data_IF_443830304655
#
_entry.id   IF_443830304655
#
_cell.length_a   1.000
_cell.length_b   1.000
_cell.length_c   1.000
_cell.angle_alpha   90.00
_cell.angle_beta   90.00
_cell.angle_gamma   90.00
#
_symmetry.space_group_name_H-M   'P 1'
#
loop_
_entity.id
_entity.type
_entity.pdbx_description
1 polymer ?
#
# COMPACT_ATOMS: atom_id res chain seq x y z
N UNK A 1 -45.55 8.74 18.20
CA UNK A 1 -44.14 7.73 18.17
C UNK A 1 -43.21 7.86 18.43
N UNK A 2 -42.68 7.48 19.74
CA UNK A 2 -41.00 7.61 20.50
C UNK A 2 -40.48 7.43 19.32
N UNK A 3 -39.27 8.42 18.93
CA UNK A 3 -38.15 7.93 18.41
C UNK A 3 -37.23 6.93 19.25
N UNK A 4 -36.61 5.76 18.99
CA UNK A 4 -36.32 4.67 19.49
C UNK A 4 -34.74 5.39 19.68
N UNK A 5 -34.09 5.89 20.94
CA UNK A 5 -32.67 6.21 21.42
C UNK A 5 -32.11 5.11 20.81
N UNK A 6 -30.87 5.28 19.85
CA UNK A 6 -29.79 5.04 19.35
C UNK A 6 -28.36 5.09 20.60
N UNK A 7 -27.69 4.04 21.04
CA UNK A 7 -26.61 4.12 21.70
C UNK A 7 -25.37 3.43 20.87
N UNK A 8 -24.37 3.93 21.01
CA UNK A 8 -23.14 3.59 20.56
C UNK A 8 -21.83 3.20 21.76
N UNK A 9 -21.77 1.99 21.64
CA UNK A 9 -20.94 1.33 22.81
C UNK A 9 -19.21 1.47 22.07
N UNK A 10 -18.26 1.85 22.49
CA UNK A 10 -17.19 1.86 21.79
C UNK A 10 -16.18 0.84 22.69
N UNK A 11 -15.55 -0.15 22.15
CA UNK A 11 -14.10 -0.62 22.93
C UNK A 11 -13.21 0.04 22.76
N UNK A 12 -12.50 0.59 23.58
CA UNK A 12 -11.47 2.06 23.21
C UNK A 12 -10.18 1.14 22.17
N UNK A 13 -9.98 -0.40 22.74
CA UNK A 13 -8.56 -1.27 22.98
C UNK A 13 -8.94 -2.09 21.73
N UNK A 14 -10.24 -1.99 20.85
CA UNK A 14 -10.45 -3.06 19.91
C UNK A 14 -9.42 -3.14 18.98
N UNK A 15 -8.62 -2.40 18.40
CA UNK A 15 -7.88 -2.40 17.62
C UNK A 15 -6.56 -3.14 18.06
N UNK A 16 -5.95 -2.74 19.18
CA UNK A 16 -5.01 -3.44 20.18
C UNK A 16 -5.12 -5.21 20.77
N UNK A 17 -6.28 -5.45 20.47
CA UNK A 17 -6.96 -6.27 21.48
C UNK A 17 -7.16 -7.60 20.18
N UNK A 18 -7.37 -6.76 19.05
CA UNK A 18 -7.52 -7.89 17.77
C UNK A 18 -6.12 -8.08 16.78
N UNK A 19 -5.25 -7.24 17.36
CA UNK A 19 -3.47 -7.69 16.11
C UNK A 19 -2.95 -8.56 17.20
N UNK A 20 -3.20 -7.97 18.74
CA UNK A 20 -2.51 -8.99 19.49
C UNK A 20 -2.79 -10.92 19.63
N UNK A 21 -4.50 -10.51 19.70
CA UNK A 21 -4.90 -11.98 19.12
C UNK A 21 -4.83 -12.63 18.44
N UNK A 22 -4.36 -12.03 17.12
CA UNK A 22 -3.69 -12.69 15.81
C UNK A 22 -2.39 -13.22 15.55
N UNK A 23 -1.55 -12.26 16.27
CA UNK A 23 -0.49 -12.38 16.50
C UNK A 23 -0.39 -13.95 17.80
N UNK A 24 -1.07 -13.70 18.68
CA UNK A 24 -0.74 -15.47 19.73
C UNK A 24 -1.35 -16.60 19.01
N UNK A 25 -2.28 -16.21 17.65
CA UNK A 25 -2.73 -17.33 17.17
C UNK A 25 -1.93 -17.65 15.77
N UNK A 26 -0.92 -17.05 15.51
CA UNK A 26 0.16 -17.25 14.85
C UNK A 26 1.43 -18.21 15.43
N UNK A 27 1.69 -17.63 16.86
CA UNK A 27 2.56 -18.09 17.28
C UNK A 27 2.05 -19.40 18.31
N UNK A 28 1.26 -19.79 18.61
CA UNK A 28 0.33 -20.64 18.83
C UNK A 28 0.00 -22.04 17.64
N UNK A 29 0.09 -21.77 16.20
CA UNK A 29 -0.21 -22.27 15.57
C UNK A 29 -1.88 -22.21 14.89
N UNK A 30 -2.54 -21.35 16.02
CA UNK A 30 -4.12 -22.23 16.23
C UNK A 30 -4.74 -21.73 14.97
N UNK A 31 -5.66 -22.72 14.03
CA UNK A 31 -6.54 -22.12 12.97
C UNK A 31 -5.79 -21.55 11.67
N UNK A 32 -4.21 -21.93 11.82
CA UNK A 32 -3.56 -21.88 10.43
C UNK A 32 -4.26 -22.92 9.65
N UNK A 33 -4.55 -22.34 8.32
CA UNK A 33 -4.92 -22.93 7.27
C UNK A 33 -4.34 -23.03 5.66
N UNK A 34 -2.79 -22.63 5.88
CA UNK A 34 -2.30 -22.49 4.70
C UNK A 34 -0.55 -22.43 4.89
N UNK A 35 0.30 -22.77 4.48
CA UNK A 35 1.35 -23.34 4.37
C UNK A 35 2.82 -22.33 3.46
N UNK A 36 3.22 -21.66 3.53
CA UNK A 36 4.11 -21.07 2.69
C UNK A 36 5.48 -21.49 2.69
N UNK A 37 6.02 -21.69 1.47
CA UNK A 37 7.17 -22.78 1.40
C UNK A 37 8.59 -21.60 0.73
N UNK A 38 9.63 -21.95 1.14
CA UNK A 38 10.63 -20.95 0.70
C UNK A 38 12.08 -21.55 1.32
N UNK A 39 12.83 -21.62 0.32
CA UNK A 39 14.29 -22.03 0.85
C UNK A 39 14.13 -23.70 1.40
N UNK A 40 13.47 -24.44 1.30
CA UNK A 40 13.42 -25.73 1.73
C UNK A 40 12.73 -25.42 3.06
N UNK A 41 12.05 -24.53 3.89
CA UNK A 41 11.31 -24.15 4.68
C UNK A 41 10.31 -24.19 4.61
N UNK A 42 9.46 -24.16 5.56
CA UNK A 42 8.18 -23.49 5.78
C UNK A 42 7.58 -22.95 6.84
N UNK A 43 6.46 -21.93 6.54
CA UNK A 43 5.81 -21.43 7.82
C UNK A 43 4.39 -21.37 7.62
N UNK A 44 3.72 -21.83 8.78
CA UNK A 44 2.28 -21.86 8.72
C UNK A 44 1.71 -20.23 8.88
N UNK A 45 0.57 -20.23 8.32
CA UNK A 45 -0.42 -18.73 8.57
C UNK A 45 -1.64 -18.72 8.39
N UNK A 46 -2.38 -17.78 8.39
CA UNK A 46 -3.87 -17.81 8.12
C UNK A 46 -4.68 -17.33 6.95
N UNK A 47 -5.10 -17.69 5.62
CA UNK A 47 -5.51 -17.33 4.75
C UNK A 47 -6.49 -15.76 4.53
N UNK A 48 -6.57 -16.17 5.70
CA UNK A 48 -7.36 -14.28 6.10
C UNK A 48 -6.49 -13.15 5.99
N UNK A 49 -5.60 -13.29 6.88
CA UNK A 49 -4.62 -12.50 7.28
C UNK A 49 -3.88 -12.07 6.02
N UNK A 50 -3.15 -13.17 5.18
CA UNK A 50 -2.95 -13.00 3.99
C UNK A 50 -3.90 -12.41 3.28
N UNK A 51 -4.56 -12.41 2.90
CA UNK A 51 -6.01 -12.15 2.04
C UNK A 51 -6.35 -10.68 2.35
N UNK A 52 -6.07 -10.71 3.30
CA UNK A 52 -6.41 -8.93 4.00
C UNK A 52 -4.86 -7.95 4.10
N UNK A 53 -4.37 -8.74 3.76
CA UNK A 53 -2.48 -7.86 3.37
C UNK A 53 -2.36 -8.17 2.30
N UNK A 54 -2.49 -8.51 0.80
CA UNK A 54 -2.53 -9.05 0.03
C UNK A 54 -3.43 -9.26 -1.06
N UNK A 55 -3.45 -8.90 -2.40
CA UNK A 55 -4.29 -8.91 -3.55
C UNK A 55 -3.82 -10.13 -4.27
N UNK A 56 -2.28 -10.38 -4.17
CA UNK A 56 -1.85 -11.41 -4.59
C UNK A 56 -2.34 -12.51 -4.17
N UNK A 57 -2.52 -12.97 -2.89
CA UNK A 57 -2.61 -13.66 -2.03
C UNK A 57 -4.20 -13.96 -2.00
N UNK A 58 -4.67 -13.47 -2.09
CA UNK A 58 -6.51 -13.08 -2.02
C UNK A 58 -7.02 -14.18 -3.33
N UNK A 59 -6.41 -13.43 -4.48
CA UNK A 59 -6.64 -13.22 -5.78
C UNK A 59 -6.22 -15.14 -6.03
N UNK A 60 -4.83 -15.48 -5.25
CA UNK A 60 -4.56 -16.41 -5.80
C UNK A 60 -5.24 -17.62 -4.91
N UNK A 61 -5.83 -17.33 -3.83
CA UNK A 61 -6.83 -18.33 -2.60
C UNK A 61 -7.92 -18.69 -3.13
N UNK A 62 -8.58 -17.61 -3.92
CA UNK A 62 -10.27 -17.55 -4.32
C UNK A 62 -10.21 -18.14 -5.49
N UNK A 63 -8.92 -18.51 -5.98
CA UNK A 63 -8.86 -19.29 -7.44
C UNK A 63 -8.85 -20.96 -6.84
N UNK A 64 -8.33 -21.45 -5.54
CA UNK A 64 -7.74 -22.26 -5.69
C UNK A 64 -8.10 -22.49 -4.36
N UNK A 65 -9.62 -23.42 -4.49
CA UNK A 65 -10.48 -23.99 -3.20
C UNK A 65 -9.88 -24.87 -2.32
N UNK A 66 -8.82 -24.68 -1.56
CA UNK A 66 -8.14 -26.19 -0.55
C UNK A 66 -8.05 -25.88 0.74
N UNK A 67 -8.49 -26.89 1.94
CA UNK A 67 -8.16 -27.00 2.90
C UNK A 67 -6.99 -26.30 3.53
N UNK A 68 -5.90 -26.97 2.88
CA UNK A 68 -4.69 -26.63 3.52
C UNK A 68 -3.81 -26.26 2.45
N UNK A 69 -3.68 -24.75 1.10
CA UNK A 69 -2.66 -25.19 0.14
C UNK A 69 -1.23 -25.10 0.78
N UNK A 70 -0.13 -25.34 -0.17
CA UNK A 70 0.83 -25.00 0.40
C UNK A 70 1.34 -24.27 -0.81
N UNK A 71 2.04 -22.80 -0.66
CA UNK A 71 2.05 -22.00 -1.60
C UNK A 71 3.72 -22.09 -1.66
N UNK A 72 4.66 -22.45 -2.85
CA UNK A 72 6.12 -21.98 -3.00
C UNK A 72 6.22 -21.08 -3.30
N UNK A 73 7.15 -20.28 -2.88
CA UNK A 73 7.42 -18.88 -3.18
C UNK A 73 9.35 -19.21 -3.22
N UNK A 74 9.33 -18.66 -4.94
CA UNK A 74 10.25 -18.92 -5.78
C UNK A 74 11.48 -17.02 -5.41
N UNK A 75 13.03 -17.14 -5.37
CA UNK A 75 12.86 -15.93 -5.36
C UNK A 75 12.79 -15.68 -4.28
N UNK A 76 12.32 -15.45 -3.08
CA UNK A 76 11.98 -14.89 -1.84
C UNK A 76 12.74 -15.62 -0.98
N UNK A 77 14.10 -14.84 0.04
CA UNK A 77 14.08 -15.67 1.06
C UNK A 77 13.40 -15.85 2.35
N UNK A 78 13.91 -16.94 3.29
CA UNK A 78 13.20 -17.12 4.35
C UNK A 78 13.11 -16.24 5.53
N UNK A 79 14.06 -15.53 5.16
CA UNK A 79 13.85 -13.97 6.81
C UNK A 79 13.26 -13.13 5.89
N UNK A 80 13.39 -12.95 4.12
CA UNK A 80 12.58 -11.67 3.74
C UNK A 80 11.11 -12.62 4.05
N UNK A 81 10.91 -13.30 3.92
CA UNK A 81 8.93 -14.42 4.41
C UNK A 81 8.63 -13.77 5.22
N UNK A 82 9.41 -14.45 6.64
CA UNK A 82 8.90 -14.11 7.80
C UNK A 82 9.02 -12.83 8.50
N UNK A 83 9.76 -11.14 7.85
CA UNK A 83 9.62 -10.08 8.38
C UNK A 83 8.03 -9.91 7.36
N UNK A 84 8.01 -10.02 6.03
CA UNK A 84 6.90 -10.42 5.62
C UNK A 84 5.22 -10.59 6.73
N UNK A 85 6.07 -11.77 7.20
CA UNK A 85 4.54 -11.73 7.55
C UNK A 85 4.64 -11.58 8.92
N UNK A 86 5.44 -10.74 9.77
CA UNK A 86 5.70 -9.97 10.81
C UNK A 86 4.75 -8.78 10.44
N UNK A 87 5.19 -7.81 9.24
CA UNK A 87 4.63 -6.97 8.92
C UNK A 87 3.06 -7.18 9.02
N UNK A 88 2.72 -8.26 8.19
CA UNK A 88 1.10 -8.66 8.32
C UNK A 88 0.40 -8.29 9.70
N UNK A 89 0.88 -9.27 10.03
CA UNK A 89 0.19 -9.34 11.86
C UNK A 89 0.63 -8.26 12.54
N UNK A 90 1.82 -7.53 12.72
CA UNK A 90 2.03 -6.78 13.71
C UNK A 90 1.82 -4.69 13.48
N UNK A 91 1.34 -5.03 11.64
CA UNK A 91 1.47 -3.56 10.83
C UNK A 91 2.91 -3.23 11.13
N UNK A 92 3.99 -3.47 11.70
CA UNK A 92 5.37 -2.88 11.48
C UNK A 92 6.25 -4.52 11.42
N UNK A 93 7.31 -3.79 10.99
CA UNK A 93 8.61 -4.71 10.80
C UNK A 93 10.14 -3.70 10.79
N UNK A 94 10.54 -4.39 11.70
CA UNK A 94 12.23 -4.17 12.11
C UNK A 94 12.93 -5.04 10.67
N UNK A 95 13.58 -3.91 9.79
CA UNK A 95 14.57 -4.74 8.30
C UNK A 95 15.83 -3.49 8.76
N UNK A 96 17.08 -4.25 8.38
CA UNK A 96 18.35 -3.91 8.72
C UNK A 96 18.99 -3.29 7.19
N UNK A 97 19.56 -2.20 7.48
CA UNK A 97 19.39 -1.82 6.25
C UNK A 97 19.85 -2.50 4.63
N UNK A 98 20.61 -3.14 5.22
CA UNK A 98 20.88 -4.17 3.82
C UNK A 98 20.23 -4.72 3.51
N UNK A 99 18.95 -5.42 4.03
CA UNK A 99 18.37 -6.74 3.77
C UNK A 99 16.87 -5.30 3.11
N UNK A 100 16.55 -4.15 3.35
CA UNK A 100 15.48 -3.15 3.24
C UNK A 100 15.67 -3.39 1.42
N UNK A 101 16.14 -3.34 1.09
CA UNK A 101 15.93 -3.54 -0.49
C UNK A 101 15.25 -4.97 -0.73
N UNK A 102 15.83 -6.26 -0.50
CA UNK A 102 15.53 -7.20 -0.87
C UNK A 102 14.19 -7.24 -0.24
N UNK A 103 13.51 -7.10 0.95
CA UNK A 103 12.55 -6.87 1.36
C UNK A 103 11.61 -6.36 0.99
N UNK A 104 11.68 -5.27 0.67
CA UNK A 104 10.75 -4.59 -0.36
C UNK A 104 10.38 -4.91 -1.58
N UNK A 105 11.50 -5.56 -2.22
CA UNK A 105 11.42 -6.53 -3.55
C UNK A 105 10.45 -7.60 -3.50
N UNK A 106 10.77 -7.91 -2.03
CA UNK A 106 9.21 -9.26 -1.99
C UNK A 106 7.95 -8.67 -1.67
N UNK A 107 8.39 -7.52 -1.17
CA UNK A 107 6.54 -6.90 -0.70
C UNK A 107 6.40 -6.42 -2.06
N UNK A 108 6.94 -5.82 -2.98
CA UNK A 108 6.47 -5.93 -4.10
C UNK A 108 5.83 -7.01 -4.96
N UNK A 109 6.34 -7.90 -4.94
CA UNK A 109 6.00 -8.80 -5.90
C UNK A 109 5.13 -9.93 -5.09
N UNK A 110 4.64 -9.86 -3.70
CA UNK A 110 3.80 -10.36 -3.21
C UNK A 110 2.12 -9.60 -3.12
N UNK A 111 2.64 -8.30 -3.63
CA UNK A 111 1.84 -6.93 -3.61
C UNK A 111 0.80 -6.91 -1.94
N UNK A 112 2.03 -6.40 -1.21
CA UNK A 112 1.91 -6.09 0.49
C UNK A 112 1.50 -4.93 0.46
N UNK A 113 -0.08 -4.88 1.17
CA UNK A 113 -0.65 -3.53 1.19
C UNK A 113 0.03 -2.66 2.10
N UNK A 114 0.49 -1.38 1.99
CA UNK A 114 1.21 -0.16 2.47
C UNK A 114 2.76 -0.60 2.16
N UNK A 115 3.22 -1.57 1.77
CA UNK A 115 4.59 -1.62 1.22
C UNK A 115 4.70 -1.85 -0.01
N UNK A 116 3.92 -2.26 -1.09
CA UNK A 116 3.97 -2.87 -2.79
C UNK A 116 3.02 -1.01 -2.84
N UNK A 117 3.33 -0.72 -4.58
CA UNK A 117 3.48 0.91 -5.22
C UNK A 117 2.43 0.47 -6.15
N UNK A 118 0.98 -0.08 -5.69
CA UNK A 118 -0.13 -0.45 -6.66
C UNK A 118 -1.16 0.54 -6.15
N UNK A 119 -0.98 1.52 -4.78
CA UNK A 119 -2.21 2.38 -5.08
C UNK A 119 -2.00 3.98 -5.43
N UNK A 120 -0.54 3.83 -6.06
CA UNK A 120 -0.28 5.71 -6.41
C UNK A 120 -1.00 5.94 -7.60
N UNK A 121 -1.40 4.57 -8.27
CA UNK A 121 -2.70 4.62 -9.81
C UNK A 121 -3.87 4.66 -9.96
N UNK A 122 -4.40 4.13 -8.82
CA UNK A 122 -5.91 4.51 -8.71
C UNK A 122 -6.03 5.46 -7.70
N UNK A 123 -5.66 6.47 -6.81
CA UNK A 123 -5.43 7.38 -6.52
C UNK A 123 -5.96 8.74 -7.54
N UNK A 124 -5.03 8.53 -8.66
CA UNK A 124 -4.91 9.33 -9.90
C UNK A 124 -6.15 9.00 -10.55
N UNK A 125 -7.14 7.71 -10.42
CA UNK A 125 -8.05 8.08 -11.43
C UNK A 125 -9.24 8.45 -10.92
N UNK A 126 -9.31 8.37 -9.70
CA UNK A 126 -10.73 8.77 -8.99
C UNK A 126 -10.56 10.46 -8.36
N UNK A 127 -9.36 10.94 -8.54
CA UNK A 127 -9.32 12.37 -8.20
C UNK A 127 -8.95 13.49 -9.97
N UNK A 128 -9.77 13.07 -10.77
CA UNK A 128 -9.99 13.50 -12.04
C UNK A 128 -11.44 13.73 -11.83
N UNK A 129 -11.80 14.39 -11.16
CA UNK A 129 -13.13 15.39 -11.12
C UNK A 129 -12.34 16.57 -10.38
N UNK A 130 -12.14 17.90 -11.59
CA UNK A 130 -11.93 18.65 -11.55
C UNK A 130 -12.36 19.70 -10.15
N UNK A 131 -13.14 19.40 -9.06
CA UNK A 131 -13.79 20.10 -8.22
C UNK A 131 -13.18 20.49 -6.87
N UNK A 132 -12.27 19.71 -6.42
CA UNK A 132 -11.80 19.55 -5.40
C UNK A 132 -10.11 19.58 -4.75
N UNK A 133 -9.48 20.35 -5.80
CA UNK A 133 -8.34 21.16 -5.64
C UNK A 133 -8.39 22.35 -5.06
N UNK A 134 -8.89 22.93 -4.24
CA UNK A 134 -8.58 24.33 -3.66
C UNK A 134 -8.66 24.03 -1.63
N UNK A 135 -9.34 22.45 -1.49
CA UNK A 135 -8.88 22.53 -0.25
C UNK A 135 -7.77 21.92 -0.05
N UNK A 136 -7.07 21.30 -0.91
CA UNK A 136 -5.75 20.66 -0.31
C UNK A 136 -4.45 21.95 -0.26
N UNK A 137 -4.56 23.21 -0.77
CA UNK A 137 -3.70 23.80 -0.56
C UNK A 137 -3.59 24.51 0.97
N UNK A 138 -5.07 24.93 1.36
CA UNK A 138 -5.30 25.29 2.34
C UNK A 138 -4.63 24.55 3.60
N UNK A 139 -4.83 23.50 3.37
CA UNK A 139 -4.44 22.39 4.63
C UNK A 139 -3.06 22.42 4.36
N UNK A 140 -2.08 22.90 3.83
CA UNK A 140 -0.83 22.50 3.79
C UNK A 140 -0.12 24.16 4.19
N UNK A 141 -0.73 25.34 4.42
CA UNK A 141 -0.84 26.67 4.65
C UNK A 141 -1.22 26.55 6.00
N UNK A 142 -1.56 25.80 6.22
CA UNK A 142 -2.21 25.55 8.12
C UNK A 142 -1.04 24.41 8.38
N UNK A 143 -0.46 24.24 8.47
CA UNK A 143 0.18 23.08 9.28
C UNK A 143 0.07 22.73 9.89
N UNK A 144 -1.29 21.44 9.48
CA UNK A 144 -1.98 21.07 10.03
C UNK A 144 -1.92 19.05 9.78
N UNK A 145 -0.57 19.24 9.00
CA UNK A 145 -0.38 18.08 8.07
C UNK A 145 1.07 17.80 9.08
N UNK A 146 1.34 16.63 9.76
CA UNK A 146 2.21 16.06 10.66
C UNK A 146 2.98 15.38 9.64
N UNK A 147 4.00 15.36 10.19
CA UNK A 147 5.29 14.60 9.32
C UNK A 147 5.30 13.40 8.37
N UNK A 148 4.03 12.60 9.17
CA UNK A 148 3.83 11.15 8.33
C UNK A 148 3.25 11.38 7.36
N UNK A 149 2.95 12.83 6.23
CA UNK A 149 2.13 12.98 5.18
C UNK A 149 3.09 13.78 4.51
N UNK A 150 4.39 14.31 5.25
CA UNK A 150 5.68 15.23 4.08
C UNK A 150 6.39 13.95 3.23
N UNK A 151 6.16 12.85 3.36
CA UNK A 151 7.08 11.61 3.03
C UNK A 151 6.44 11.42 1.67
N UNK A 152 5.34 11.85 1.18
CA UNK A 152 4.70 11.66 -0.10
C UNK A 152 4.87 13.18 -1.12
N UNK A 153 5.09 14.25 -0.24
CA UNK A 153 5.62 15.20 -1.06
C UNK A 153 7.09 15.36 -1.64
N UNK A 154 8.37 14.43 -1.05
CA UNK A 154 9.92 14.62 -1.05
C UNK A 154 10.38 14.16 -2.13
N UNK A 155 9.42 13.09 -3.21
CA UNK A 155 9.81 12.31 -3.54
C UNK A 155 10.00 13.14 -5.63
N UNK A 156 9.34 14.04 -5.73
CA UNK A 156 9.45 15.04 -6.49
C UNK A 156 9.81 16.24 -6.98
N UNK A 157 11.51 16.05 -6.89
CA UNK A 157 12.46 16.66 -7.05
C UNK A 157 13.45 16.00 -8.19
N UNK A 158 13.68 15.51 -9.23
CA UNK A 158 14.74 15.34 -9.98
C UNK A 158 13.98 15.96 -11.17
N UNK A 159 14.78 17.17 -11.24
CA UNK A 159 15.09 17.39 -12.68
C UNK A 159 16.50 17.20 -13.62
N UNK A 160 15.74 16.01 -14.64
CA UNK A 160 16.62 15.32 -15.45
C UNK A 160 16.44 16.12 -16.84
N UNK A 161 17.27 17.70 -16.78
CA UNK A 161 17.71 17.94 -18.55
C UNK A 161 18.32 17.23 -19.12
N UNK A 162 17.87 16.75 -20.32
CA UNK A 162 18.77 16.90 -21.55
C UNK A 162 18.81 18.42 -22.59
N UNK A 163 19.89 18.49 -22.80
CA UNK A 163 20.43 19.62 -23.65
C UNK A 163 20.01 19.55 -25.10
N UNK A 164 20.31 20.71 -25.75
CA UNK A 164 19.36 21.13 -27.43
C UNK A 164 19.92 20.84 -28.25
N UNK A 165 20.09 20.06 -29.75
CA UNK A 165 20.41 20.37 -31.23
C UNK A 165 20.21 18.93 -31.75
N UNK A 166 18.86 19.92 -32.69
CA UNK A 166 19.47 19.80 -33.99
C UNK A 166 17.85 19.95 -34.65
N UNK A 167 17.94 20.85 -36.03
CA UNK A 167 16.91 21.58 -36.68
C UNK A 167 16.72 20.42 -37.93
N UNK A 168 15.24 20.10 -37.72
CA UNK A 168 15.17 20.79 -39.35
C UNK A 168 13.35 20.42 -39.62
N UNK A 169 12.98 21.14 -40.55
CA UNK A 169 11.26 21.93 -39.97
C UNK A 169 10.63 20.70 -41.36
N UNK A 170 8.99 20.85 -40.98
CA UNK A 170 8.22 20.21 -41.66
C UNK A 170 6.38 20.79 -40.92
N UNK A 171 5.68 20.81 -42.37
CA UNK A 171 4.33 21.93 -42.07
C UNK A 171 3.64 21.19 -41.23
N UNK A 172 2.64 21.81 -40.38
CA UNK A 172 1.18 21.24 -40.25
C UNK A 172 0.25 21.08 -38.90
N UNK A 173 -0.93 21.50 -38.92
CA UNK A 173 -1.40 22.63 -38.27
C UNK A 173 -2.48 22.29 -36.80
N UNK A 174 -2.66 23.66 -36.06
CA UNK A 174 -4.06 23.54 -35.44
C UNK A 174 -4.18 23.13 -33.92
N UNK A 175 -3.48 23.69 -32.65
CA UNK A 175 -4.60 23.80 -31.80
C UNK A 175 -4.54 25.27 -30.86
N UNK A 176 -5.81 25.58 -31.16
CA UNK A 176 -5.14 27.45 -30.19
C UNK A 176 -5.41 27.31 -28.78
N UNK A 177 -4.34 28.22 -28.12
CA UNK A 177 -4.59 28.14 -26.56
C UNK A 177 -5.20 29.14 -26.21
N UNK A 178 -6.38 29.81 -26.31
CA UNK A 178 -6.71 31.03 -25.94
C UNK A 178 -5.76 31.41 -24.57
N UNK A 179 -5.29 32.16 -24.27
CA UNK A 179 -4.84 33.20 -22.83
C UNK A 179 -5.98 33.96 -22.22
N UNK A 180 -5.68 33.21 -20.96
CA UNK A 180 -6.55 34.17 -20.11
C UNK A 180 -5.46 34.23 -19.06
N UNK A 181 -5.43 35.20 -18.62
CA UNK A 181 -5.29 36.21 -18.07
C UNK A 181 -4.97 36.19 -16.30
N UNK A 182 -4.69 36.24 -15.77
CA UNK A 182 -4.87 36.73 -14.43
C UNK A 182 -5.56 37.71 -14.41
N UNK A 183 -6.30 37.53 -13.53
CA UNK A 183 -6.86 38.67 -12.43
C UNK A 183 -7.01 38.44 -10.80
N UNK A 184 -6.28 39.19 -9.74
CA UNK A 184 -6.51 39.40 -8.70
C UNK A 184 -8.27 39.24 -8.29
N UNK A 185 -8.48 38.53 -6.75
CA UNK A 185 -9.39 39.01 -5.87
C UNK A 185 -8.98 38.55 -4.84
#
# INVERSE_FOLDING_TARGET
MGADQQFCLRWNNFHTNITSAFESLRDDEDFVDITLACEGRQIKAHKMVLSACSPYFRSLLKGNPCQHPIVFLKDVTFANLTSILDFMYHGEVNVSHNELATFLKTAEALKVRGLAEDEKKKMLRITMSPARLPHLETLLTQGRLGLKRAVVLLIHTSATHPHPSDRDGGRGPLYTLQKTQMKRC
#
